data_IF_573834167042
#
_entry.id   IF_573834167042
#
_cell.length_a   1.000
_cell.length_b   1.000
_cell.length_c   1.000
_cell.angle_alpha   90.00
_cell.angle_beta   90.00
_cell.angle_gamma   90.00
#
_symmetry.space_group_name_H-M   'P 1'
#
loop_
_entity.id
_entity.type
_entity.pdbx_description
1 polymer ?
#
# COMPACT_ATOMS: atom_id res chain seq x y z
N UNK A 1 0.19 11.67 15.64
CA UNK A 1 0.01 10.34 15.79
C UNK A 1 -1.31 9.86 15.34
N UNK A 2 -0.90 8.74 14.91
CA UNK A 2 -1.92 7.78 14.09
C UNK A 2 -2.33 6.92 15.19
N UNK A 3 -3.95 6.98 15.19
CA UNK A 3 -4.67 6.24 16.02
C UNK A 3 -4.82 4.94 15.49
N UNK A 4 -4.72 3.62 16.20
CA UNK A 4 -4.89 2.44 15.90
C UNK A 4 -7.00 2.33 15.48
N UNK A 5 -7.59 2.11 14.43
CA UNK A 5 -8.75 2.36 13.54
C UNK A 5 -9.01 3.79 13.12
N UNK A 6 -7.89 4.39 12.39
CA UNK A 6 -8.27 5.51 11.51
C UNK A 6 -7.98 4.61 10.23
N UNK A 7 -9.13 5.14 9.32
CA UNK A 7 -8.91 4.81 7.79
C UNK A 7 -8.31 5.41 6.76
N UNK A 8 -7.24 5.02 6.16
CA UNK A 8 -6.33 5.92 4.98
C UNK A 8 -7.23 5.85 3.88
N UNK A 9 -7.44 6.66 3.02
CA UNK A 9 -8.01 6.84 1.79
C UNK A 9 -7.12 7.47 0.67
N UNK A 10 -6.85 7.02 0.01
CA UNK A 10 -5.88 7.28 -1.41
C UNK A 10 -6.74 7.02 -2.62
N UNK A 11 -6.38 8.35 -3.33
CA UNK A 11 -6.97 8.44 -5.03
C UNK A 11 -6.09 9.86 -5.57
N UNK A 12 -5.65 8.97 -6.60
CA UNK A 12 -4.67 9.27 -7.51
C UNK A 12 -6.07 10.03 -8.88
N UNK A 13 -5.58 11.24 -9.14
CA UNK A 13 -6.22 12.33 -9.70
C UNK A 13 -5.58 12.93 -10.66
N UNK A 14 -5.70 12.92 -11.95
CA UNK A 14 -5.23 13.74 -13.17
C UNK A 14 -5.85 15.08 -13.63
N UNK A 15 -6.32 16.03 -12.87
CA UNK A 15 -6.59 17.11 -12.94
C UNK A 15 -6.14 18.34 -12.89
N UNK A 16 -6.50 19.39 -13.23
CA UNK A 16 -5.84 20.97 -12.66
C UNK A 16 -5.75 21.48 -11.53
N UNK A 17 -6.69 20.61 -10.59
CA UNK A 17 -6.70 21.21 -9.40
C UNK A 17 -7.23 19.66 -8.31
N UNK A 18 -6.25 19.42 -7.16
CA UNK A 18 -6.39 18.23 -6.22
C UNK A 18 -7.49 18.49 -5.36
N UNK A 19 -8.68 19.69 -5.74
CA UNK A 19 -9.18 20.25 -4.86
C UNK A 19 -10.95 19.06 -5.27
N UNK A 20 -11.01 18.65 -6.02
CA UNK A 20 -11.82 17.74 -6.62
C UNK A 20 -11.80 16.62 -5.94
N UNK A 21 -10.43 15.44 -6.06
CA UNK A 21 -9.90 14.48 -5.71
C UNK A 21 -10.33 14.66 -3.90
N UNK A 22 -9.54 15.89 -3.16
CA UNK A 22 -9.90 15.82 -2.06
C UNK A 22 -11.61 15.97 -1.98
N UNK A 23 -12.32 16.66 -2.51
CA UNK A 23 -13.87 16.57 -2.25
C UNK A 23 -14.24 14.86 -2.33
N UNK A 24 -14.25 14.08 -3.63
CA UNK A 24 -14.30 12.40 -3.27
C UNK A 24 -14.43 11.61 -1.98
N UNK A 25 -13.03 12.13 -1.53
CA UNK A 25 -12.64 11.49 -0.15
C UNK A 25 -13.41 12.26 0.81
N UNK A 26 -13.61 13.38 0.75
CA UNK A 26 -14.56 13.72 1.93
C UNK A 26 -15.64 12.95 2.03
N UNK A 27 -16.11 12.75 0.71
CA UNK A 27 -17.91 12.54 0.57
C UNK A 27 -17.84 10.70 1.12
N UNK A 28 -16.30 10.44 0.75
CA UNK A 28 -16.47 8.60 1.31
C UNK A 28 -15.98 8.93 2.65
N UNK A 29 -15.66 9.21 3.35
CA UNK A 29 -15.49 9.62 4.84
C UNK A 29 -17.02 10.15 5.74
N UNK A 30 -17.30 10.81 4.88
CA UNK A 30 -18.52 11.36 5.38
C UNK A 30 -19.75 9.91 4.99
N UNK A 31 -19.79 8.88 4.16
CA UNK A 31 -20.53 8.19 3.63
C UNK A 31 -20.30 7.01 5.48
N UNK A 32 -19.19 6.84 5.91
CA UNK A 32 -18.79 5.92 6.95
C UNK A 32 -19.12 7.01 8.61
N UNK A 33 -19.83 7.87 8.60
CA UNK A 33 -20.20 9.03 9.60
C UNK A 33 -18.60 9.17 9.92
N UNK A 34 -17.50 9.03 9.78
CA UNK A 34 -16.41 9.89 10.10
C UNK A 34 -16.00 11.05 9.97
N UNK A 35 -15.11 11.26 10.58
CA UNK A 35 -14.19 12.80 11.05
C UNK A 35 -13.09 12.88 9.91
N UNK A 36 -13.03 14.26 9.53
CA UNK A 36 -11.48 14.10 8.34
C UNK A 36 -10.64 14.53 9.55
N UNK A 37 -9.55 13.88 9.54
CA UNK A 37 -8.56 13.62 10.69
C UNK A 37 -7.31 14.98 9.94
N UNK A 38 -6.91 14.43 8.46
CA UNK A 38 -6.19 14.55 7.94
C UNK A 38 -6.26 15.06 6.17
N UNK A 39 -5.69 15.65 6.01
CA UNK A 39 -5.30 15.58 4.05
C UNK A 39 -4.26 15.94 3.66
N UNK A 40 -3.29 15.11 2.73
CA UNK A 40 -2.07 15.44 2.12
C UNK A 40 -1.75 15.34 0.56
N UNK A 41 -1.63 15.99 -0.16
CA UNK A 41 -1.41 15.72 -1.41
C UNK A 41 0.12 15.73 -2.09
N UNK A 42 0.15 14.97 -2.52
CA UNK A 42 1.45 14.36 -3.02
C UNK A 42 1.65 14.11 -4.09
N UNK A 43 3.02 14.45 -4.88
CA UNK A 43 3.32 13.71 -5.85
C UNK A 43 2.61 12.56 -6.74
N UNK A 44 2.19 12.28 -7.45
CA UNK A 44 2.00 10.38 -7.44
C UNK A 44 2.94 10.07 -8.01
N UNK A 45 3.11 8.71 -7.29
CA UNK A 45 4.27 7.75 -7.63
C UNK A 45 3.97 6.52 -8.03
N UNK A 46 2.69 6.35 -8.22
CA UNK A 46 1.80 4.76 -8.77
C UNK A 46 1.82 4.84 -10.10
N UNK A 47 1.93 5.93 -10.81
CA UNK A 47 1.42 6.03 -12.37
C UNK A 47 2.47 5.42 -13.17
N UNK A 48 2.57 4.77 -14.52
CA UNK A 48 3.11 4.93 -15.38
C UNK A 48 4.08 5.73 -16.02
N UNK A 49 5.30 5.16 -16.33
CA UNK A 49 5.63 6.62 -17.09
C UNK A 49 5.35 7.00 -18.85
N UNK A 50 4.49 6.18 -18.93
CA UNK A 50 3.73 6.19 -20.31
C UNK A 50 2.87 7.18 -20.23
N UNK A 51 2.05 7.04 -18.74
CA UNK A 51 0.90 7.89 -18.83
C UNK A 51 1.49 9.18 -18.03
N UNK A 52 2.89 9.28 -17.33
CA UNK A 52 3.63 10.43 -17.23
C UNK A 52 3.36 11.31 -17.64
N UNK A 53 4.60 10.73 -19.30
CA UNK A 53 4.98 11.45 -20.15
C UNK A 53 3.47 11.79 -20.99
N UNK A 54 2.35 10.99 -21.27
CA UNK A 54 1.32 11.69 -22.19
C UNK A 54 0.61 12.89 -21.25
N UNK A 55 0.52 12.69 -20.27
CA UNK A 55 -0.18 13.83 -18.95
C UNK A 55 0.78 15.38 -19.02
N UNK A 56 2.30 15.02 -19.11
CA UNK A 56 3.47 16.16 -19.33
C UNK A 56 3.13 16.55 -20.31
N UNK A 57 2.67 16.00 -21.97
CA UNK A 57 2.85 16.32 -23.21
C UNK A 57 1.48 17.44 -23.43
N UNK A 58 0.31 17.38 -22.61
CA UNK A 58 -0.61 18.02 -22.00
C UNK A 58 -0.85 19.38 -21.42
N UNK A 59 0.54 19.55 -20.73
CA UNK A 59 0.67 20.55 -19.55
C UNK A 59 0.02 19.62 -18.10
N UNK A 60 -0.14 18.63 -18.04
CA UNK A 60 -0.93 18.43 -16.64
C UNK A 60 0.03 17.47 -16.03
N UNK A 61 -0.42 17.45 -14.72
CA UNK A 61 0.78 16.71 -13.61
C UNK A 61 -0.77 15.92 -13.21
N UNK A 62 -0.54 14.68 -12.40
CA UNK A 62 -0.99 13.75 -11.97
C UNK A 62 -0.57 13.91 -10.42
N UNK A 63 -1.39 14.10 -9.20
CA UNK A 63 -1.57 14.29 -7.84
C UNK A 63 -1.97 12.93 -7.10
N UNK A 64 -1.67 12.65 -6.59
CA UNK A 64 -2.04 11.81 -5.25
C UNK A 64 -2.40 12.26 -3.74
N UNK A 65 -4.04 11.99 -3.81
CA UNK A 65 -4.56 13.16 -2.18
C UNK A 65 -4.57 11.74 -1.75
N UNK A 66 -4.29 11.77 -0.04
CA UNK A 66 -4.67 10.95 0.84
C UNK A 66 -5.19 11.67 1.57
N UNK A 67 -6.08 10.78 2.62
CA UNK A 67 -7.08 11.27 3.77
C UNK A 67 -7.13 10.16 4.48
N UNK A 68 -6.67 10.96 5.92
CA UNK A 68 -7.03 10.16 6.68
C UNK A 68 -8.76 10.26 7.66
N UNK A 69 -9.57 9.50 7.55
CA UNK A 69 -10.55 9.13 8.23
C UNK A 69 -10.80 8.34 9.79
N UNK A 70 -10.90 8.99 10.44
CA UNK A 70 -11.48 8.42 11.70
C UNK A 70 -13.43 8.05 11.76
N UNK A 71 -13.30 6.36 12.15
CA UNK A 71 -14.45 6.28 12.40
C UNK A 71 -15.27 6.80 13.45
N UNK A 72 -16.42 6.66 13.27
CA UNK A 72 -17.26 7.34 14.76
C UNK A 72 -17.09 5.95 16.26
N UNK A 73 -17.11 6.40 17.22
CA UNK A 73 -16.50 5.89 18.41
C UNK A 73 -16.82 4.14 18.41
N UNK A 74 -18.27 4.16 18.20
CA UNK A 74 -18.77 3.00 18.37
C UNK A 74 -17.90 1.98 17.46
N UNK A 75 -17.52 2.03 16.08
CA UNK A 75 -16.47 1.35 14.99
C UNK A 75 -15.35 1.41 15.69
N UNK A 76 -14.89 2.47 16.68
CA UNK A 76 -13.63 1.79 17.00
C UNK A 76 -13.28 1.00 18.13
N UNK A 77 -14.43 0.91 18.75
CA UNK A 77 -14.60 -0.28 19.91
C UNK A 77 -14.79 -1.11 19.51
N UNK A 78 -15.31 -1.63 18.30
CA UNK A 78 -15.50 -2.82 17.73
C UNK A 78 -14.57 -3.42 17.22
N UNK A 79 -13.50 -2.37 16.40
CA UNK A 79 -12.37 -2.64 15.61
C UNK A 79 -12.05 -3.27 16.81
N UNK A 80 -11.89 -2.25 18.10
CA UNK A 80 -10.34 -2.81 19.09
C UNK A 80 -10.90 -4.14 20.07
N UNK A 81 -11.86 -4.15 19.96
CA UNK A 81 -12.77 -5.81 20.24
C UNK A 81 -12.04 -6.59 19.44
N UNK A 82 -12.39 -6.51 18.18
CA UNK A 82 -12.20 -7.72 17.21
C UNK A 82 -10.29 -8.00 17.23
N UNK A 83 -9.78 -6.99 16.90
CA UNK A 83 -8.30 -6.89 17.37
C UNK A 83 -7.67 -7.65 18.39
N UNK A 84 -8.41 -7.67 19.13
CA UNK A 84 -8.34 -8.41 20.71
C UNK A 84 -8.73 -10.03 20.37
N UNK A 85 -9.47 -10.68 19.90
CA UNK A 85 -10.24 -12.18 19.25
C UNK A 85 -9.15 -12.85 18.00
N UNK A 86 -8.28 -12.29 17.37
CA UNK A 86 -7.07 -12.96 16.89
C UNK A 86 -6.35 -13.85 18.13
N UNK A 87 -6.26 -15.15 17.94
CA UNK A 87 -5.33 -15.48 18.85
C UNK A 87 -3.80 -15.39 17.85
N UNK A 88 -2.99 -14.88 18.50
CA UNK A 88 -1.72 -14.55 18.28
C UNK A 88 -0.76 -16.40 17.51
N UNK A 89 -1.42 -16.27 16.02
CA UNK A 89 -1.09 -17.70 15.26
C UNK A 89 0.33 -17.74 15.18
N UNK A 90 1.46 -16.59 15.89
CA UNK A 90 3.00 -16.78 15.96
C UNK A 90 3.44 -18.14 16.22
N UNK A 91 3.08 -18.81 16.24
CA UNK A 91 3.07 -20.78 16.68
C UNK A 91 2.59 -21.50 15.89
N UNK A 92 3.30 -21.25 14.59
CA UNK A 92 3.53 -22.28 13.65
C UNK A 92 4.46 -22.17 12.53
N UNK A 93 5.30 -22.00 12.42
CA UNK A 93 6.68 -22.17 11.75
C UNK A 93 7.97 -22.53 12.59
N UNK A 94 7.63 -24.24 12.63
CA UNK A 94 8.10 -25.70 12.67
C UNK A 94 9.61 -25.15 12.13
N UNK A 95 10.41 -25.05 12.37
CA UNK A 95 11.84 -24.80 11.79
C UNK A 95 12.33 -26.64 11.52
N UNK A 96 12.12 -26.25 10.40
CA UNK A 96 12.67 -27.88 9.49
C UNK A 96 14.21 -27.43 8.86
N UNK A 97 14.66 -28.08 9.84
CA UNK A 97 16.26 -28.51 10.14
C UNK A 97 17.15 -29.00 8.95
N UNK A 98 17.42 -28.10 8.09
CA UNK A 98 17.97 -28.44 7.04
C UNK A 98 19.24 -27.71 7.00
N UNK A 99 20.36 -28.25 7.71
CA UNK A 99 21.80 -27.90 7.78
C UNK A 99 22.38 -28.59 6.91
N UNK A 100 22.64 -27.44 5.17
CA UNK A 100 23.27 -28.32 4.45
C UNK A 100 23.84 -27.24 3.56
N UNK A 101 25.47 -26.74 3.51
CA UNK A 101 25.84 -25.81 2.94
C UNK A 101 25.64 -25.99 1.42
N UNK A 102 25.56 -24.93 0.86
CA UNK A 102 25.70 -24.83 -0.90
C UNK A 102 26.88 -24.17 -0.93
N UNK A 103 28.06 -25.45 -1.51
CA UNK A 103 28.93 -25.38 -2.21
C UNK A 103 28.59 -24.98 -3.38
N UNK A 104 28.86 -23.40 -3.29
CA UNK A 104 29.15 -23.19 -4.85
C UNK A 104 30.12 -23.15 -5.23
N UNK A 105 31.03 -23.87 -5.67
CA UNK A 105 32.27 -24.58 -6.51
C UNK A 105 32.64 -23.61 -7.75
N UNK A 106 33.34 -23.02 -7.75
CA UNK A 106 33.62 -21.70 -8.90
C UNK A 106 34.57 -22.30 -9.89
N UNK A 107 34.67 -23.58 -10.27
CA UNK A 107 35.42 -24.01 -11.18
C UNK A 107 34.87 -25.10 -11.96
N UNK A 108 33.64 -24.84 -12.63
CA UNK A 108 32.73 -25.65 -13.54
C UNK A 108 33.12 -25.09 -14.84
N UNK A 109 34.23 -26.31 -15.05
CA UNK A 109 34.56 -26.57 -16.56
C UNK A 109 33.44 -27.11 -17.25
N UNK A 110 33.33 -26.31 -18.69
CA UNK A 110 32.41 -26.38 -19.76
C UNK A 110 33.52 -27.37 -20.31
N UNK A 111 33.15 -28.95 -19.82
CA UNK A 111 33.18 -30.40 -21.10
C UNK A 111 31.88 -30.70 -22.30
N UNK A 112 31.96 -29.93 -23.24
CA UNK A 112 31.06 -30.74 -24.29
C UNK A 112 30.91 -32.25 -24.65
N UNK A 113 29.93 -32.87 -24.55
CA UNK A 113 29.44 -34.05 -24.63
C UNK A 113 30.12 -34.59 -25.96
N UNK A 114 30.80 -36.07 -25.77
CA UNK A 114 30.81 -37.03 -26.54
C UNK A 114 29.95 -37.99 -26.14
N UNK A 115 29.23 -38.81 -27.20
CA UNK A 115 28.55 -39.79 -26.90
C UNK A 115 28.79 -41.26 -28.02
N UNK A 116 29.08 -42.38 -28.01
CA UNK A 116 29.69 -43.35 -28.78
C UNK A 116 28.92 -43.20 -30.19
#
# INVERSE_FOLDING_TARGET
>A
MYTEGDVHFELTCVEADATVCEQGLREACAKYEGEVVAVEVRRERYVSEALKAALRSQGIQAQSVHLICRPPAQEQEDIARQGSTHPDNSAAAQRDNLSGPLNLDPNAKNDPDEAP
#
